data_IF_458186726946
#
_entry.id   IF_458186726946
#
_cell.length_a   1.000
_cell.length_b   1.000
_cell.length_c   1.000
_cell.angle_alpha   90.00
_cell.angle_beta   90.00
_cell.angle_gamma   90.00
#
_symmetry.space_group_name_H-M   'P 1'
#
loop_
_entity.id
_entity.type
_entity.pdbx_description
1 polymer ?
#
# COMPACT_ATOMS: atom_id res chain seq x y z
N UNK A 1 7.97 19.57 -47.70
CA UNK A 1 6.01 19.25 -47.23
C UNK A 1 6.93 18.98 -45.36
N UNK A 2 6.88 19.71 -44.67
CA UNK A 2 7.00 19.43 -43.14
C UNK A 2 6.11 18.87 -42.50
N UNK A 3 6.47 17.90 -41.89
CA UNK A 3 5.56 16.33 -40.89
C UNK A 3 5.61 16.97 -40.01
N UNK A 4 4.17 16.75 -39.36
CA UNK A 4 3.32 16.95 -38.69
C UNK A 4 3.70 16.96 -36.83
N UNK A 5 3.64 17.51 -36.03
CA UNK A 5 3.01 17.74 -34.48
C UNK A 5 3.24 16.48 -34.10
N UNK A 6 3.99 16.59 -33.16
CA UNK A 6 4.67 15.87 -31.80
C UNK A 6 3.25 16.19 -30.82
N UNK A 7 2.53 15.06 -30.74
CA UNK A 7 1.26 14.49 -29.88
C UNK A 7 1.87 14.46 -28.62
N UNK A 8 2.07 15.47 -27.49
CA UNK A 8 2.83 15.43 -26.61
C UNK A 8 1.36 15.64 -25.49
N UNK A 9 1.21 14.81 -24.37
CA UNK A 9 -0.20 15.16 -23.83
C UNK A 9 -0.35 16.09 -23.09
N UNK A 10 -1.42 16.73 -23.29
CA UNK A 10 -1.77 17.78 -22.69
C UNK A 10 -1.57 17.89 -21.05
N UNK A 11 -1.31 18.45 -20.03
CA UNK A 11 -0.80 18.57 -19.14
C UNK A 11 -2.24 19.29 -18.22
N UNK A 12 -2.99 18.30 -17.75
CA UNK A 12 -4.14 18.37 -17.04
C UNK A 12 -5.54 17.56 -17.37
N UNK A 13 -5.23 16.57 -18.37
CA UNK A 13 -5.90 15.28 -18.94
C UNK A 13 -5.80 14.42 -17.61
N UNK A 14 -7.06 14.07 -16.74
CA UNK A 14 -6.98 12.59 -15.65
C UNK A 14 -6.43 11.62 -16.89
N UNK A 15 -5.61 10.86 -16.10
CA UNK A 15 -5.64 9.47 -16.23
C UNK A 15 -5.95 8.60 -16.75
N UNK A 16 -6.30 8.00 -18.03
CA UNK A 16 -7.63 7.12 -18.48
C UNK A 16 -7.54 6.08 -16.92
N UNK A 17 -8.88 5.48 -16.41
CA UNK A 17 -8.46 4.45 -15.41
C UNK A 17 -9.00 3.22 -16.61
N UNK A 18 -8.07 2.02 -16.12
CA UNK A 18 -7.91 0.45 -16.45
C UNK A 18 -8.83 -0.03 -15.47
N UNK A 19 -8.83 -0.19 -14.58
CA UNK A 19 -9.51 -0.49 -13.52
C UNK A 19 -9.70 0.01 -12.73
N UNK A 20 -10.88 -0.27 -11.36
CA UNK A 20 -10.79 0.12 -10.11
C UNK A 20 -11.54 -0.59 -9.15
N UNK A 21 -11.38 -0.53 -7.51
CA UNK A 21 -11.99 -1.27 -6.74
C UNK A 21 -11.60 -0.82 -5.56
N UNK A 22 -12.55 -1.13 -4.43
CA UNK A 22 -12.71 -0.89 -3.31
C UNK A 22 -12.73 -1.55 -2.07
N UNK A 23 -12.16 -1.47 -1.00
CA UNK A 23 -11.96 -2.85 -0.32
C UNK A 23 -11.95 -2.36 1.26
N UNK A 24 -13.01 -2.86 1.92
CA UNK A 24 -13.07 -2.64 3.24
C UNK A 24 -11.37 -3.69 3.99
N UNK A 25 -11.49 -2.61 5.09
CA UNK A 25 -10.24 -3.58 5.81
C UNK A 25 -11.29 -4.14 6.78
N UNK A 26 -11.03 -5.18 7.91
CA UNK A 26 -11.06 -5.96 8.72
C UNK A 26 -10.17 -5.65 9.78
N UNK A 27 -10.66 -5.67 11.12
CA UNK A 27 -9.47 -6.02 12.34
C UNK A 27 -9.40 -7.39 12.09
N UNK A 28 -8.27 -7.93 11.64
CA UNK A 28 -7.69 -9.21 11.67
C UNK A 28 -7.22 -9.66 13.22
N UNK A 29 -6.63 -9.07 13.81
CA UNK A 29 -5.68 -9.02 15.23
C UNK A 29 -5.90 -7.52 16.41
N UNK A 30 -5.98 -7.50 17.47
CA UNK A 30 -5.72 -6.31 18.17
C UNK A 30 -5.35 -6.54 19.65
N UNK A 31 -5.22 -6.12 20.41
CA UNK A 31 -4.46 -5.93 21.77
C UNK A 31 -5.06 -4.90 22.73
N UNK A 32 -6.34 -4.26 21.91
CA UNK A 32 -7.41 -3.36 22.77
C UNK A 32 -8.75 -3.06 22.20
N UNK A 33 -9.10 -2.44 22.78
CA UNK A 33 -10.01 -1.44 21.68
C UNK A 33 -9.90 -1.52 20.90
N UNK A 34 -10.11 -1.66 19.47
CA UNK A 34 -10.13 -1.12 18.20
C UNK A 34 -11.10 0.43 17.88
N UNK A 35 -11.16 1.51 18.62
CA UNK A 35 -12.04 2.14 17.79
C UNK A 35 -11.10 2.86 16.42
N UNK A 36 -11.35 2.55 15.49
CA UNK A 36 -10.71 2.66 14.02
C UNK A 36 -11.49 2.06 12.83
N UNK A 37 -11.47 2.68 11.68
CA UNK A 37 -12.00 2.11 10.76
C UNK A 37 -10.72 2.72 9.09
N UNK A 38 -10.83 1.07 8.30
CA UNK A 38 -9.78 1.69 7.72
C UNK A 38 -10.23 0.96 6.38
N UNK A 39 -10.08 1.38 5.15
CA UNK A 39 -10.69 1.58 3.69
C UNK A 39 -9.61 1.72 2.82
N UNK A 40 -9.26 1.36 1.71
CA UNK A 40 -9.06 1.75 -0.06
C UNK A 40 -9.51 1.50 -0.74
N UNK A 41 -9.19 2.82 -1.33
CA UNK A 41 -9.60 2.30 -2.99
C UNK A 41 -8.00 1.77 -3.93
N UNK A 42 -8.42 1.40 -5.01
CA UNK A 42 -7.75 0.84 -5.91
C UNK A 42 -7.46 1.39 -6.92
N UNK A 43 -6.64 2.28 -7.97
CA UNK A 43 -6.83 2.77 -9.48
C UNK A 43 -5.79 2.23 -10.09
N UNK A 44 -6.31 1.72 -11.48
CA UNK A 44 -5.05 0.94 -12.38
C UNK A 44 -5.32 2.17 -13.09
N UNK A 45 -3.66 3.10 -13.91
CA UNK A 45 -4.06 3.36 -15.06
C UNK A 45 -3.71 3.44 -16.19
N UNK A 46 -3.92 3.68 -17.21
CA UNK A 46 -3.41 2.96 -18.94
C UNK A 46 -2.30 3.23 -18.57
N UNK A 47 -1.49 3.41 -17.90
CA UNK A 47 -0.05 4.26 -18.33
C UNK A 47 0.51 2.93 -16.85
N UNK A 48 -0.15 2.21 -16.63
CA UNK A 48 0.62 1.02 -15.35
C UNK A 48 0.38 1.63 -14.26
N UNK A 49 0.49 2.60 -13.74
CA UNK A 49 0.37 3.17 -12.13
C UNK A 49 -0.37 2.51 -11.75
N UNK A 50 -0.25 2.14 -10.52
CA UNK A 50 -1.21 1.75 -9.12
C UNK A 50 -1.30 2.49 -8.34
N UNK A 51 -2.54 3.42 -8.09
CA UNK A 51 -2.97 4.09 -6.75
C UNK A 51 -3.65 3.38 -5.88
N UNK A 52 -3.17 3.61 -4.65
CA UNK A 52 -4.06 3.06 -3.44
C UNK A 52 -4.34 4.65 -2.49
N UNK A 53 -5.67 4.78 -2.22
CA UNK A 53 -6.20 5.76 -1.89
C UNK A 53 -6.36 5.20 -0.17
N UNK A 54 -5.88 5.07 0.86
CA UNK A 54 -6.22 4.46 2.42
C UNK A 54 -6.76 5.82 2.64
N UNK A 55 -8.30 5.87 3.41
CA UNK A 55 -8.62 5.73 4.53
C UNK A 55 -8.58 5.62 6.28
N UNK A 56 -8.34 6.06 7.02
CA UNK A 56 -8.09 5.90 8.09
C UNK A 56 -8.79 6.91 9.29
N UNK A 57 -9.57 6.11 9.75
CA UNK A 57 -11.00 6.88 10.73
C UNK A 57 -10.70 6.31 12.02
N UNK A 58 -10.12 7.07 13.13
CA UNK A 58 -9.33 6.57 14.32
C UNK A 58 -9.91 7.81 15.24
N UNK A 59 -10.39 7.85 16.20
CA UNK A 59 -9.71 8.10 17.78
C UNK A 59 -8.42 8.11 18.61
N UNK A 60 -7.89 7.29 18.21
CA UNK A 60 -6.71 7.11 18.84
C UNK A 60 -5.66 8.65 18.48
N UNK A 61 -4.70 9.04 19.65
CA UNK A 61 -3.40 9.65 18.59
C UNK A 61 -2.68 9.22 17.86
N UNK A 62 -2.06 9.44 16.58
CA UNK A 62 -1.22 8.94 15.66
C UNK A 62 0.14 8.37 16.92
N UNK A 63 0.48 7.01 16.23
CA UNK A 63 1.67 6.55 16.80
C UNK A 63 2.29 7.00 15.81
N UNK A 64 3.57 7.42 15.97
CA UNK A 64 4.55 7.92 14.87
C UNK A 64 6.00 7.14 15.07
N UNK A 65 7.26 7.32 14.33
CA UNK A 65 8.48 7.23 14.43
C UNK A 65 9.25 8.59 13.62
N UNK A 66 8.99 9.55 14.36
CA UNK A 66 9.43 10.92 13.59
C UNK A 66 10.99 10.78 13.56
N UNK A 67 12.10 10.28 14.35
CA UNK A 67 13.21 9.56 14.45
C UNK A 67 13.39 8.63 12.99
N UNK A 68 13.02 8.50 12.38
CA UNK A 68 12.92 7.87 11.07
C UNK A 68 12.88 8.90 9.84
N UNK A 69 13.84 9.21 9.11
CA UNK A 69 14.50 10.13 7.86
C UNK A 69 15.26 9.75 7.02
N UNK A 70 14.84 8.55 6.30
CA UNK A 70 15.26 7.99 4.89
C UNK A 70 14.28 8.65 4.51
N UNK A 71 14.58 9.26 3.20
CA UNK A 71 13.44 10.16 2.32
C UNK A 71 13.20 8.64 1.58
N UNK A 72 13.57 7.81 1.44
CA UNK A 72 13.11 6.67 0.20
C UNK A 72 12.76 5.26 1.00
N UNK A 73 13.15 4.97 2.09
CA UNK A 73 12.99 3.58 3.22
C UNK A 73 13.45 3.59 4.42
N UNK A 74 12.12 3.75 5.40
CA UNK A 74 12.86 3.75 6.92
C UNK A 74 12.15 2.40 7.31
N UNK A 75 13.42 1.32 7.41
CA UNK A 75 13.33 0.57 8.03
C UNK A 75 12.79 0.31 9.66
N UNK A 76 11.68 -0.44 9.86
CA UNK A 76 10.95 -0.36 11.52
C UNK A 76 9.67 0.46 11.13
N UNK A 77 8.99 1.24 9.99
CA UNK A 77 7.98 2.33 10.10
C UNK A 77 6.87 1.52 10.86
N UNK A 78 6.51 -0.01 10.71
CA UNK A 78 5.42 -0.93 11.05
C UNK A 78 5.17 -0.35 12.50
N UNK A 79 6.35 -0.50 13.41
CA UNK A 79 6.49 -0.19 14.38
C UNK A 79 5.37 1.25 15.02
N UNK A 80 5.09 1.88 14.49
CA UNK A 80 4.21 2.90 14.04
C UNK A 80 2.65 2.74 13.61
N UNK A 81 1.74 3.42 13.26
CA UNK A 81 0.91 3.99 12.23
C UNK A 81 1.59 3.76 10.98
N UNK A 82 1.17 3.12 10.34
CA UNK A 82 0.74 2.45 8.60
C UNK A 82 0.06 1.54 8.07
N UNK A 83 -0.04 2.33 6.92
CA UNK A 83 -0.61 1.25 6.20
C UNK A 83 0.01 1.14 4.53
N UNK A 84 -0.41 -0.42 4.26
CA UNK A 84 0.59 -0.90 4.06
C UNK A 84 -0.16 -1.70 2.56
N UNK A 85 0.73 -1.73 1.41
CA UNK A 85 0.39 -2.45 0.17
C UNK A 85 1.14 -3.18 -0.21
N UNK A 86 0.72 -5.02 -0.09
CA UNK A 86 1.81 -5.63 -0.75
C UNK A 86 0.98 -6.00 -2.12
N UNK A 87 2.30 -6.31 -3.32
CA UNK A 87 1.83 -6.37 -4.51
C UNK A 87 2.60 -7.81 -5.14
N UNK A 88 2.44 -8.58 -5.64
CA UNK A 88 2.47 -10.08 -6.21
C UNK A 88 2.07 -10.18 -7.76
N UNK A 89 3.51 -10.03 -8.55
CA UNK A 89 2.87 -9.57 -10.52
C UNK A 89 2.72 -10.57 -10.97
N UNK A 90 3.95 -11.81 -10.44
CA UNK A 90 4.16 -13.22 -11.53
C UNK A 90 3.92 -13.99 -10.92
N UNK A 91 2.86 -14.01 -10.63
CA UNK A 91 2.16 -15.47 -10.11
C UNK A 91 2.50 -15.77 -8.60
N UNK A 92 1.06 -16.74 -7.72
CA UNK A 92 1.64 -17.52 -6.26
C UNK A 92 3.32 -17.89 -6.81
N UNK A 93 4.08 -17.59 -5.76
CA UNK A 93 5.34 -18.45 -5.56
C UNK A 93 6.78 -17.48 -6.14
N UNK A 94 6.08 -16.49 -6.58
CA UNK A 94 7.06 -15.54 -6.92
C UNK A 94 6.88 -14.59 -5.95
N UNK A 95 8.73 -13.18 -5.96
CA UNK A 95 9.03 -12.32 -5.40
C UNK A 95 7.61 -11.63 -4.96
N UNK A 96 7.66 -11.31 -3.86
CA UNK A 96 6.72 -9.73 -3.72
C UNK A 96 6.96 -8.73 -3.18
N UNK A 97 6.36 -7.26 -3.50
CA UNK A 97 6.92 -6.01 -2.80
C UNK A 97 5.99 -5.92 -1.71
N UNK A 98 6.20 -4.93 -0.95
CA UNK A 98 6.10 -4.08 0.13
C UNK A 98 6.29 -2.69 0.09
N UNK A 99 5.04 -2.18 0.29
CA UNK A 99 5.27 -0.60 0.29
C UNK A 99 4.10 -0.01 1.55
N UNK A 100 4.88 0.76 1.96
CA UNK A 100 4.26 1.38 3.76
C UNK A 100 4.56 2.93 3.48
N UNK A 101 3.46 3.46 4.60
CA UNK A 101 3.26 4.99 4.33
C UNK A 101 2.83 5.16 5.88
N UNK A 102 3.62 5.72 6.57
CA UNK A 102 3.13 6.37 7.55
C UNK A 102 2.10 8.20 7.96
N UNK A 103 1.75 7.98 8.85
CA UNK A 103 1.08 9.26 9.07
C UNK A 103 2.14 10.65 8.80
N UNK A 104 3.53 10.71 9.23
CA UNK A 104 4.17 11.66 8.84
C UNK A 104 4.59 12.05 7.14
N UNK A 105 4.08 11.02 6.30
CA UNK A 105 4.41 10.82 5.25
C UNK A 105 5.61 10.22 5.13
N UNK A 106 6.24 9.52 6.01
CA UNK A 106 7.56 8.73 5.74
C UNK A 106 6.84 6.90 4.82
N UNK A 107 8.28 6.86 4.34
CA UNK A 107 7.67 5.40 3.35
C UNK A 107 8.75 4.26 3.79
N UNK A 108 8.02 2.88 3.66
CA UNK A 108 9.24 1.82 3.26
C UNK A 108 8.79 1.03 2.29
N UNK A 109 9.93 0.50 1.90
CA UNK A 109 9.72 -0.15 0.74
C UNK A 109 10.69 -1.51 0.76
N UNK A 110 10.26 -2.81 0.39
CA UNK A 110 11.12 -3.93 0.17
C UNK A 110 10.59 -5.05 -0.54
N UNK A 111 11.42 -5.76 -1.04
CA UNK A 111 11.34 -6.60 -2.23
C UNK A 111 11.62 -8.12 -0.99
N UNK A 112 10.05 -8.93 -1.01
CA UNK A 112 10.31 -9.83 0.20
C UNK A 112 10.56 -11.52 -1.59
N UNK A 113 11.69 -12.10 -1.36
CA UNK A 113 11.88 -13.20 -2.00
C UNK A 113 11.42 -14.23 -1.42
N UNK A 114 11.64 -14.71 0.21
CA UNK A 114 10.85 -16.03 0.86
C UNK A 114 10.16 -15.00 2.24
N UNK A 115 9.22 -15.03 2.66
CA UNK A 115 8.25 -14.75 3.55
C UNK A 115 9.40 -15.02 4.78
N UNK A 116 10.09 -14.25 5.89
CA UNK A 116 10.89 -14.54 6.71
C UNK A 116 12.26 -14.83 6.64
N UNK A 117 12.40 -14.87 5.80
CA UNK A 117 13.72 -16.01 5.07
C UNK A 117 14.46 -15.07 4.19
N UNK A 118 14.17 -14.23 3.21
CA UNK A 118 15.21 -13.89 1.94
C UNK A 118 14.77 -12.45 1.71
N UNK A 119 15.26 -11.46 1.69
CA UNK A 119 14.10 -9.82 0.70
C UNK A 119 15.88 -9.70 0.56
N UNK A 120 15.04 -8.29 -0.03
CA UNK A 120 16.01 -7.35 -0.38
C UNK A 120 15.89 -6.24 0.17
N UNK A 121 16.55 -5.44 1.51
CA UNK A 121 16.47 -4.29 1.83
C UNK A 121 16.95 -2.82 1.43
N UNK A 122 17.82 -3.30 -0.24
CA UNK A 122 17.99 -2.16 -1.20
C UNK A 122 17.32 -1.97 -2.29
N UNK A 123 16.40 -2.62 -2.62
CA UNK A 123 14.82 -2.80 -3.45
C UNK A 123 14.54 -0.97 -2.86
N UNK A 124 14.47 -0.36 -4.26
CA UNK A 124 14.29 0.95 -4.58
C UNK A 124 12.96 1.02 -5.86
N UNK A 125 12.07 1.06 -5.71
CA UNK A 125 11.14 1.59 -6.86
C UNK A 125 11.06 2.92 -6.44
N UNK A 126 11.47 3.40 -8.16
CA UNK A 126 12.56 5.02 -7.84
C UNK A 126 10.97 5.90 -8.13
N UNK A 127 10.21 5.39 -8.82
CA UNK A 127 8.90 6.09 -8.96
C UNK A 127 7.93 5.95 -8.07
N UNK A 128 8.13 5.12 -7.05
CA UNK A 128 7.39 5.04 -5.72
C UNK A 128 7.01 6.64 -5.28
N UNK A 129 5.57 7.61 -5.21
CA UNK A 129 5.41 8.25 -4.61
C UNK A 129 4.35 8.50 -3.40
N UNK A 130 4.23 9.27 -2.72
CA UNK A 130 3.09 8.81 -1.74
C UNK A 130 2.53 10.32 -1.51
N UNK A 131 1.27 10.91 -1.17
CA UNK A 131 1.08 11.99 -0.26
C UNK A 131 0.20 11.66 0.89
N UNK A 132 0.34 12.47 1.93
CA UNK A 132 -0.41 11.80 3.09
C UNK A 132 -1.44 13.60 3.38
N UNK A 133 -2.62 13.29 4.02
CA UNK A 133 -3.24 14.25 4.68
C UNK A 133 -3.88 14.11 6.44
N UNK A 134 -3.50 15.31 7.55
CA UNK A 134 -4.23 14.52 8.55
C UNK A 134 -5.32 15.18 8.91
N UNK A 135 -6.51 14.89 9.84
CA UNK A 135 -6.90 15.77 10.70
C UNK A 135 -6.45 16.82 11.51
N UNK A 136 -6.76 17.66 11.58
CA UNK A 136 -6.46 18.58 12.71
C UNK A 136 -6.60 17.95 14.22
N UNK A 137 -7.43 17.27 14.33
CA UNK A 137 -7.51 16.53 15.56
C UNK A 137 -7.96 15.05 15.50
N UNK A 138 -7.70 14.33 16.74
CA UNK A 138 -7.52 12.88 16.46
C UNK A 138 -6.68 12.12 15.44
N UNK A 139 -6.71 11.08 15.45
CA UNK A 139 -5.92 10.05 14.73
C UNK A 139 -6.26 9.45 13.01
N UNK A 140 -7.10 10.09 12.43
CA UNK A 140 -7.90 10.51 11.28
C UNK A 140 -7.39 10.56 10.15
N UNK A 141 -6.52 9.89 9.52
CA UNK A 141 -5.74 10.16 7.74
C UNK A 141 -5.77 9.52 6.74
N UNK A 142 -5.45 10.42 5.43
CA UNK A 142 -5.48 9.97 4.33
C UNK A 142 -4.17 9.70 4.36
N UNK A 143 -3.70 8.43 3.25
CA UNK A 143 -2.54 8.20 2.49
C UNK A 143 -2.34 8.05 1.09
N UNK A 144 -2.00 8.60 0.07
CA UNK A 144 -2.33 8.02 -1.09
C UNK A 144 -0.47 7.04 -1.89
N UNK A 145 -0.75 5.97 -2.33
CA UNK A 145 0.48 5.29 -2.34
C UNK A 145 0.24 5.40 -4.26
N UNK A 146 1.02 5.83 -5.03
CA UNK A 146 1.35 5.74 -6.54
C UNK A 146 2.60 4.97 -6.99
N UNK A 147 2.39 3.84 -7.15
CA UNK A 147 3.56 2.87 -8.05
C UNK A 147 3.18 2.27 -9.38
N UNK A 148 4.27 2.29 -9.61
CA UNK A 148 4.63 2.68 -11.27
C UNK A 148 5.03 0.95 -11.56
N UNK A 149 4.11 -0.14 -11.95
CA UNK A 149 3.95 -1.22 -11.79
C UNK A 149 5.15 -1.47 -12.75
N UNK A 150 5.36 -1.35 -13.96
CA UNK A 150 6.50 -1.22 -14.68
C UNK A 150 7.73 -1.56 -14.19
N UNK A 151 8.32 -0.70 -12.99
CA UNK A 151 9.63 -1.01 -12.18
C UNK A 151 9.50 -2.16 -11.55
N UNK A 152 8.10 -2.49 -11.36
CA UNK A 152 8.21 -3.93 -10.73
C UNK A 152 8.68 -5.35 -11.59
N UNK A 153 8.42 -5.18 -12.90
CA UNK A 153 8.35 -6.09 -13.72
C UNK A 153 7.13 -6.50 -13.86
N UNK A 154 5.99 -6.16 -13.86
CA UNK A 154 4.37 -6.10 -14.42
C UNK A 154 4.48 -6.42 -15.70
N UNK A 155 3.61 -7.13 -16.19
CA UNK A 155 3.85 -7.51 -17.76
C UNK A 155 2.54 -7.06 -18.31
N UNK A 156 1.98 -6.56 -17.65
CA UNK A 156 0.57 -5.12 -18.24
C UNK A 156 -0.42 -6.28 -17.99
N UNK A 157 -0.64 -7.49 -17.61
CA UNK A 157 -2.26 -7.87 -17.54
C UNK A 157 -2.66 -7.68 -15.80
N UNK A 158 -4.02 -7.27 -15.94
CA UNK A 158 -4.83 -6.84 -14.96
C UNK A 158 -5.10 -7.78 -14.12
N UNK A 159 -5.36 -9.31 -14.66
CA UNK A 159 -5.73 -10.54 -13.37
C UNK A 159 -4.16 -10.44 -12.63
N UNK A 160 -3.17 -10.32 -13.50
CA UNK A 160 -1.57 -10.94 -12.36
C UNK A 160 -1.45 -9.65 -11.58
N UNK A 161 -1.88 -8.68 -11.14
CA UNK A 161 -1.94 -7.74 -9.94
C UNK A 161 -2.44 -8.49 -8.71
N UNK A 162 -1.62 -9.41 -8.06
CA UNK A 162 -2.76 -9.86 -7.10
C UNK A 162 -1.57 -9.07 -5.57
N UNK A 163 -2.43 -9.31 -4.19
CA UNK A 163 -1.67 -8.57 -2.87
C UNK A 163 -2.42 -8.78 -2.16
N UNK A 164 -2.01 -7.60 -0.72
CA UNK A 164 -2.88 -7.47 0.50
C UNK A 164 -3.11 -6.04 0.28
N UNK A 165 -4.00 -5.27 1.24
CA UNK A 165 -3.92 -4.11 1.81
C UNK A 165 -4.06 -4.14 3.07
N UNK A 166 -3.32 -3.73 3.73
CA UNK A 166 -3.31 -3.68 5.30
C UNK A 166 -3.36 -2.48 6.20
N UNK A 167 -3.31 -2.28 7.36
CA UNK A 167 -2.77 -1.42 8.57
C UNK A 167 -2.63 -1.80 9.99
N UNK A 168 -1.58 -1.07 10.11
CA UNK A 168 -1.36 -0.67 11.94
C UNK A 168 -1.44 0.03 12.39
N UNK A 169 -2.07 0.03 13.56
CA UNK A 169 -2.20 1.08 14.71
C UNK A 169 -2.31 1.35 15.91
N UNK A 170 -1.94 2.50 16.21
CA UNK A 170 -2.53 2.48 17.87
C UNK A 170 -0.55 2.09 18.32
N UNK A 171 -0.68 2.20 19.56
CA UNK A 171 0.23 2.08 20.18
C UNK A 171 0.51 0.35 21.25
N UNK A 172 1.72 -0.42 21.90
CA UNK A 172 1.85 -1.15 21.98
C UNK A 172 0.56 -2.29 23.30
N UNK A 173 -0.31 -1.22 23.27
CA UNK A 173 -1.26 -1.57 24.63
C UNK A 173 -2.29 -1.75 23.62
N UNK A 174 -2.62 -0.85 22.68
CA UNK A 174 -3.80 -0.69 21.88
C UNK A 174 -3.49 -1.35 20.27
N UNK A 175 -3.04 -1.54 20.24
CA UNK A 175 -2.36 -1.95 18.91
C UNK A 175 -3.29 -2.85 18.29
N UNK A 176 -3.86 -2.30 17.02
CA UNK A 176 -4.92 -2.98 15.78
C UNK A 176 -4.22 -3.64 14.31
N UNK A 177 -4.45 -4.72 14.36
CA UNK A 177 -3.74 -5.03 12.71
C UNK A 177 -5.12 -5.03 11.69
N UNK A 178 -5.35 -4.65 10.08
CA UNK A 178 -6.33 -4.64 9.51
C UNK A 178 -5.93 -5.17 8.45
N UNK A 179 -6.45 -6.08 7.99
CA UNK A 179 -6.74 -6.53 6.20
C UNK A 179 -7.53 -6.91 5.41
N UNK A 180 -7.21 -6.38 4.54
CA UNK A 180 -8.31 -7.24 3.05
C UNK A 180 -7.54 -8.48 2.84
N UNK A 181 -8.71 -9.49 2.72
CA UNK A 181 -8.94 -10.40 2.77
C UNK A 181 -8.48 -11.80 3.87
N UNK A 182 -7.33 -11.39 4.86
CA UNK A 182 -6.86 -12.14 5.86
C UNK A 182 -8.47 -12.55 6.57
N UNK A 183 -7.83 -13.58 7.39
CA UNK A 183 -9.14 -14.41 8.47
C UNK A 183 -8.31 -13.55 9.38
N UNK A 184 -9.49 -13.49 10.70
CA UNK A 184 -9.15 -13.32 11.95
C UNK A 184 -8.07 -13.88 12.46
N UNK A 185 -6.34 -13.66 13.17
CA UNK A 185 -5.42 -14.13 13.46
C UNK A 185 -5.29 -14.23 15.19
N UNK A 186 -4.54 -15.16 15.49
CA UNK A 186 -4.03 -15.05 17.03
C UNK A 186 -2.72 -14.31 17.12
N UNK A 187 -2.12 -14.60 16.05
CA UNK A 187 -1.14 -13.70 16.16
C UNK A 187 -0.86 -12.91 14.46
N UNK A 188 -0.52 -10.93 14.95
CA UNK A 188 -0.34 -10.82 13.31
C UNK A 188 0.21 -11.38 12.58
N UNK A 189 0.45 -11.41 10.94
CA UNK A 189 1.31 -11.93 10.33
C UNK A 189 0.21 -11.67 9.12
N UNK A 190 1.43 -10.54 8.20
CA UNK A 190 0.49 -10.15 6.74
C UNK A 190 1.51 -10.64 5.61
N UNK A 191 2.79 -11.42 5.77
CA UNK A 191 3.31 -12.20 5.43
C UNK A 191 3.19 -13.52 4.80
N UNK A 192 2.16 -13.53 4.39
CA UNK A 192 0.99 -14.75 4.09
C UNK A 192 0.78 -14.92 2.05
N UNK A 193 1.42 -14.77 1.44
CA UNK A 193 1.61 -14.64 -0.16
C UNK A 193 0.96 -15.90 -0.58
N UNK A 194 0.02 -16.77 0.03
CA UNK A 194 -0.94 -17.83 -0.35
C UNK A 194 -2.25 -17.19 -0.16
N UNK A 195 -2.36 -16.08 0.73
CA UNK A 195 -3.85 -15.60 0.77
C UNK A 195 -4.17 -14.14 0.07
N UNK A 196 -2.89 -13.79 -0.49
CA UNK A 196 -2.82 -12.71 -1.37
C UNK A 196 -4.02 -12.99 -2.32
N UNK A 197 -4.61 -12.25 -2.70
CA UNK A 197 -5.88 -11.93 -3.75
C UNK A 197 -5.68 -10.80 -5.15
N UNK A 198 -6.57 -11.13 -6.17
CA UNK A 198 -6.37 -10.42 -7.56
C UNK A 198 -7.08 -9.57 -6.86
N UNK A 199 -6.69 -7.93 -7.02
CA UNK A 199 -6.85 -6.70 -7.04
C UNK A 199 -8.06 -6.33 -8.00
N UNK A 200 -7.92 -7.10 -8.87
CA UNK A 200 -9.10 -5.98 -10.10
C UNK A 200 -9.30 -7.47 -10.55
N UNK A 201 -10.70 -7.91 -10.12
CA UNK A 201 -11.46 -9.26 -10.84
C UNK A 201 -12.63 -8.59 -11.95
N UNK A 202 -12.52 -9.57 -13.41
CA UNK A 202 -13.83 -9.17 -14.31
C UNK A 202 -15.04 -9.59 -13.41
N UNK A 203 -15.86 -9.15 -13.57
CA UNK A 203 -17.63 -8.92 -13.02
C UNK A 203 -17.73 -10.20 -13.80
#
# INVERSE_FOLDING_TARGET
>A
MPKSRSDRPQPGASPVLRAERQLALTCVHREGPCPAGVGTSLQLSSEGVLRADFQVESSLPFQTRPELQDPQSNWGLWEGDVVELFLQLQGPGSPYYEFQVSPLGQRFQLQIQKPRVEWDSSFRCQGFNSGVSRASTGGSWQARLEIPLGELGWDGEVRSIRGGAFAILGGKSERSYWAAFLPRQEKPDFHLPEEFRSFFVSA
#
